data_IF_867309712606
#
_entry.id   IF_867309712606
#
_cell.length_a   1.000
_cell.length_b   1.000
_cell.length_c   1.000
_cell.angle_alpha   90.00
_cell.angle_beta   90.00
_cell.angle_gamma   90.00
#
_symmetry.space_group_name_H-M   'P 1'
#
loop_
_entity.id
_entity.type
_entity.pdbx_description
1 polymer ?
#
# COMPACT_ATOMS: atom_id res chain seq x y z
N UNK A 1 -7.57 41.80 46.17
CA UNK A 1 -7.34 40.05 46.04
C UNK A 1 -8.63 39.61 46.00
N UNK A 2 -9.17 38.47 44.85
CA UNK A 2 -8.31 37.04 44.84
C UNK A 2 -7.58 36.77 43.92
N UNK A 3 -6.07 36.15 43.64
CA UNK A 3 -6.10 35.07 44.71
C UNK A 3 -6.46 33.34 43.54
N UNK A 4 -5.35 32.83 42.51
CA UNK A 4 -5.74 31.66 42.27
C UNK A 4 -4.20 31.26 41.58
N UNK A 5 -3.40 30.61 42.47
CA UNK A 5 -3.74 28.90 43.04
C UNK A 5 -2.93 28.41 42.38
N UNK A 6 -1.45 27.46 42.42
CA UNK A 6 -0.90 27.10 41.72
C UNK A 6 -1.39 25.41 42.17
N UNK A 7 -1.94 24.68 41.28
CA UNK A 7 -2.09 23.25 41.37
C UNK A 7 -2.01 22.68 40.47
N UNK A 8 -0.50 22.04 39.67
CA UNK A 8 -0.03 20.70 40.40
C UNK A 8 -0.11 19.83 39.33
N UNK A 9 0.66 19.81 38.30
CA UNK A 9 1.27 17.96 37.59
C UNK A 9 -0.54 17.04 37.27
N UNK A 10 -0.30 16.75 36.17
CA UNK A 10 -0.84 15.64 35.32
C UNK A 10 -0.14 15.17 34.30
N UNK A 11 0.35 14.05 33.84
CA UNK A 11 1.10 13.17 32.99
C UNK A 11 0.20 13.13 32.07
N UNK A 12 0.66 13.44 30.84
CA UNK A 12 -0.04 13.70 29.50
C UNK A 12 -0.07 11.94 29.27
N UNK A 13 -1.14 11.77 28.71
CA UNK A 13 -1.62 10.00 27.94
C UNK A 13 -1.37 10.72 26.16
N UNK A 14 -0.90 9.43 25.57
CA UNK A 14 -1.59 9.05 24.36
C UNK A 14 -2.02 8.37 23.74
N UNK A 15 -3.31 7.97 23.27
CA UNK A 15 -3.83 6.63 23.26
C UNK A 15 -3.82 5.94 22.14
N UNK A 16 -3.80 4.73 21.60
CA UNK A 16 -3.76 3.66 20.71
C UNK A 16 -4.73 3.19 20.15
N UNK A 17 -5.78 2.96 19.10
CA UNK A 17 -6.66 2.44 18.84
C UNK A 17 -6.62 1.39 17.50
N UNK A 18 -7.20 0.55 16.81
CA UNK A 18 -7.35 -0.80 16.20
C UNK A 18 -8.64 -0.74 15.46
N UNK A 19 -9.05 -0.42 14.28
CA UNK A 19 -10.63 -0.52 13.65
C UNK A 19 -10.12 -0.53 11.97
N UNK A 20 -10.78 -1.42 11.67
CA UNK A 20 -10.92 -2.28 9.82
C UNK A 20 -11.75 -1.31 9.32
N UNK A 21 -11.69 -0.83 7.96
CA UNK A 21 -12.31 -1.05 6.96
C UNK A 21 -11.39 -0.70 5.46
N UNK A 22 -11.84 -1.32 4.27
CA UNK A 22 -11.05 -1.93 2.75
C UNK A 22 -11.45 -0.58 1.66
N UNK A 23 -10.77 0.21 1.22
CA UNK A 23 -9.42 -0.60 0.08
C UNK A 23 -10.37 -0.15 -1.72
N UNK A 24 -9.75 0.49 -2.58
CA UNK A 24 -10.05 0.30 -3.66
C UNK A 24 -8.49 0.05 -4.83
N UNK A 25 -8.93 -0.71 -6.10
CA UNK A 25 -8.45 -1.16 -6.69
C UNK A 25 -7.79 0.00 -7.89
N UNK A 26 -6.48 -0.64 -8.44
CA UNK A 26 -6.01 0.07 -10.25
C UNK A 26 -6.43 -0.24 -11.09
N UNK A 27 -6.41 0.11 -12.16
CA UNK A 27 -6.79 0.37 -13.47
C UNK A 27 -5.69 -0.61 -14.46
N UNK A 28 -6.32 -1.72 -14.93
CA UNK A 28 -5.51 -2.04 -16.22
C UNK A 28 -5.71 -1.75 -17.71
N UNK A 29 -4.80 -1.79 -18.26
CA UNK A 29 -4.93 -1.01 -19.97
C UNK A 29 -4.99 -2.20 -21.10
N UNK A 30 -6.18 -2.46 -21.87
CA UNK A 30 -6.14 -3.56 -22.60
C UNK A 30 -5.86 -3.41 -24.47
N UNK A 31 -5.10 -4.58 -24.65
CA UNK A 31 -4.39 -3.92 -25.81
C UNK A 31 -5.48 -4.03 -27.19
N UNK A 32 -4.78 -3.26 -27.83
CA UNK A 32 -5.46 -2.92 -29.48
C UNK A 32 -4.64 -4.18 -29.96
N UNK A 33 -5.57 -4.97 -30.23
CA UNK A 33 -5.62 -5.55 -31.70
C UNK A 33 -6.94 -6.24 -32.14
N UNK A 34 -6.86 -5.98 -33.60
CA UNK A 34 -8.37 -5.91 -33.56
C UNK A 34 -8.38 -7.66 -34.41
N UNK A 35 -8.62 -8.28 -33.65
CA UNK A 35 -9.28 -9.50 -33.54
C UNK A 35 -10.25 -9.40 -33.78
N UNK A 36 -10.95 -10.62 -35.20
CA UNK A 36 -12.29 -10.05 -35.28
C UNK A 36 -13.26 -10.87 -34.08
N UNK A 37 -14.27 -10.22 -33.63
CA UNK A 37 -15.40 -10.41 -32.93
C UNK A 37 -16.75 -11.14 -33.54
N UNK A 38 -16.62 -12.22 -32.99
CA UNK A 38 -17.57 -13.47 -33.40
C UNK A 38 -18.87 -13.90 -32.23
N UNK A 39 -19.76 -13.07 -32.29
CA UNK A 39 -20.71 -13.66 -31.32
C UNK A 39 -20.73 -14.68 -31.03
N UNK A 40 -21.36 -15.41 -29.82
CA UNK A 40 -21.48 -17.27 -30.17
C UNK A 40 -23.56 -16.97 -29.85
N UNK A 41 -24.29 -17.49 -30.28
CA UNK A 41 -25.72 -17.82 -30.40
C UNK A 41 -26.37 -18.50 -28.99
N UNK A 42 -25.39 -17.82 -27.81
CA UNK A 42 -24.89 -18.73 -26.37
C UNK A 42 -25.26 -17.16 -25.70
N UNK A 43 -26.21 -17.80 -24.19
CA UNK A 43 -26.28 -17.10 -22.95
C UNK A 43 -26.07 -17.85 -21.81
N UNK A 44 -25.19 -17.19 -20.94
CA UNK A 44 -24.76 -18.21 -19.75
C UNK A 44 -25.38 -17.06 -18.58
N UNK A 45 -25.93 -17.77 -17.72
CA UNK A 45 -26.45 -17.50 -16.03
C UNK A 45 -25.68 -18.02 -15.11
N UNK A 46 -25.51 -17.32 -14.22
CA UNK A 46 -24.66 -17.87 -12.91
C UNK A 46 -25.82 -17.20 -11.29
N UNK A 47 -26.31 -18.20 -10.86
CA UNK A 47 -26.94 -18.04 -9.92
C UNK A 47 -26.03 -17.10 -8.06
N UNK A 48 -26.85 -16.23 -7.87
CA UNK A 48 -26.41 -15.26 -7.43
C UNK A 48 -26.59 -15.97 -6.07
N UNK A 49 -25.38 -16.03 -4.82
CA UNK A 49 -24.91 -17.29 -3.62
C UNK A 49 -24.90 -16.25 -2.87
N UNK A 50 -25.12 -15.25 -2.10
CA UNK A 50 -24.95 -14.24 -1.08
C UNK A 50 -24.13 -14.87 0.37
N UNK A 51 -24.65 -15.95 0.70
CA UNK A 51 -24.31 -16.51 1.61
C UNK A 51 -22.63 -17.22 1.54
N UNK A 52 -22.22 -17.07 0.14
CA UNK A 52 -20.84 -18.06 0.31
C UNK A 52 -20.15 -17.29 -0.83
N UNK A 53 -18.36 -17.42 -1.13
CA UNK A 53 -18.15 -17.20 -2.53
C UNK A 53 -18.25 -17.79 -3.49
N UNK A 54 -19.19 -19.12 -3.66
CA UNK A 54 -19.71 -19.73 -4.59
C UNK A 54 -20.00 -19.21 -5.95
N UNK A 55 -20.76 -18.44 -6.16
CA UNK A 55 -20.83 -17.65 -7.16
C UNK A 55 -20.18 -16.80 -7.56
N UNK A 56 -19.14 -16.14 -7.43
CA UNK A 56 -18.48 -15.38 -7.68
C UNK A 56 -16.78 -16.13 -8.70
N UNK A 57 -16.48 -17.49 -7.71
CA UNK A 57 -15.17 -18.70 -8.68
C UNK A 57 -16.36 -18.89 -9.64
N UNK A 58 -17.75 -19.58 -9.61
CA UNK A 58 -18.44 -19.68 -10.54
C UNK A 58 -18.22 -19.34 -11.94
N UNK A 59 -18.69 -18.22 -11.64
CA UNK A 59 -18.52 -16.95 -12.44
C UNK A 59 -17.68 -16.23 -13.20
N UNK A 60 -16.12 -16.56 -12.62
CA UNK A 60 -14.82 -17.43 -12.76
C UNK A 60 -14.39 -18.00 -14.09
N UNK A 61 -15.12 -19.20 -12.94
CA UNK A 61 -14.87 -20.47 -13.71
C UNK A 61 -15.95 -20.66 -15.04
N UNK A 62 -16.91 -19.57 -15.41
CA UNK A 62 -18.00 -19.90 -16.24
C UNK A 62 -16.76 -18.80 -17.61
N UNK A 63 -16.49 -17.86 -17.12
CA UNK A 63 -15.65 -17.19 -18.11
C UNK A 63 -15.61 -17.55 -19.56
N UNK A 64 -14.32 -18.80 -19.74
CA UNK A 64 -14.19 -19.00 -20.85
C UNK A 64 -15.22 -19.82 -21.48
N UNK A 65 -16.21 -19.87 -20.85
CA UNK A 65 -17.41 -20.12 -21.77
C UNK A 65 -17.98 -19.18 -22.65
N UNK A 66 -17.71 -18.38 -21.85
CA UNK A 66 -18.62 -17.05 -22.68
C UNK A 66 -17.81 -16.37 -23.31
N UNK A 67 -16.28 -16.38 -23.08
CA UNK A 67 -15.20 -15.61 -23.94
C UNK A 67 -13.38 -16.32 -24.34
N UNK A 68 -13.42 -16.32 -25.63
CA UNK A 68 -12.19 -17.20 -25.69
C UNK A 68 -11.87 -17.02 -26.91
N UNK A 69 -10.61 -17.55 -27.50
CA UNK A 69 -10.09 -17.54 -28.93
C UNK A 69 -9.97 -18.92 -29.57
N UNK A 70 -10.18 -18.22 -30.73
CA UNK A 70 -9.84 -20.13 -31.59
C UNK A 70 -9.35 -19.62 -32.79
N UNK A 71 -8.59 -20.05 -33.68
CA UNK A 71 -8.32 -19.72 -35.17
C UNK A 71 -8.02 -18.40 -35.20
N UNK A 72 -7.66 -17.32 -34.56
CA UNK A 72 -7.54 -16.14 -34.61
C UNK A 72 -8.71 -15.20 -34.36
N UNK A 73 -9.68 -15.93 -34.45
CA UNK A 73 -10.95 -14.96 -34.07
C UNK A 73 -11.34 -15.27 -32.43
N UNK A 74 -11.88 -14.63 -31.81
CA UNK A 74 -12.70 -14.63 -30.42
C UNK A 74 -14.07 -14.12 -30.41
N UNK A 75 -14.61 -15.24 -29.77
CA UNK A 75 -15.74 -15.57 -29.71
C UNK A 75 -15.96 -15.04 -28.49
N UNK A 76 -17.44 -14.38 -28.12
CA UNK A 76 -18.04 -13.98 -27.11
C UNK A 76 -19.86 -14.09 -26.96
N UNK A 77 -20.27 -14.07 -25.98
CA UNK A 77 -21.29 -14.03 -25.54
C UNK A 77 -21.11 -13.43 -23.99
N UNK A 78 -22.77 -13.21 -23.36
CA UNK A 78 -22.83 -12.98 -22.08
C UNK A 78 -22.89 -13.97 -21.31
N UNK A 79 -22.05 -13.85 -19.91
CA UNK A 79 -21.68 -14.50 -18.91
C UNK A 79 -22.66 -13.15 -17.91
N UNK A 80 -23.55 -13.81 -17.09
CA UNK A 80 -24.43 -12.84 -16.21
C UNK A 80 -24.84 -13.46 -14.87
N UNK A 81 -24.03 -13.24 -13.75
CA UNK A 81 -24.24 -13.21 -12.38
C UNK A 81 -25.67 -12.59 -11.94
N UNK A 82 -26.64 -13.60 -12.09
CA UNK A 82 -28.27 -13.38 -12.21
C UNK A 82 -28.86 -12.93 -10.64
N UNK A 83 -29.00 -11.87 -10.97
CA UNK A 83 -30.09 -10.95 -9.60
C UNK A 83 -30.86 -11.25 -9.64
N UNK A 84 -31.75 -11.51 -11.34
CA UNK A 84 -33.04 -10.70 -11.60
C UNK A 84 -33.31 -8.99 -11.88
N UNK A 85 -32.37 -8.58 -11.80
CA UNK A 85 -32.45 -6.67 -12.46
C UNK A 85 -33.00 -6.90 -13.89
N UNK A 86 -33.34 -5.35 -13.55
CA UNK A 86 -33.93 -4.86 -15.07
C UNK A 86 -33.21 -5.16 -16.27
N UNK A 87 -31.60 -4.68 -15.70
CA UNK A 87 -30.48 -4.78 -16.76
C UNK A 87 -30.15 -6.02 -17.37
N UNK A 88 -30.18 -7.07 -16.27
CA UNK A 88 -29.90 -8.10 -16.95
C UNK A 88 -31.09 -8.54 -18.11
N UNK A 89 -32.20 -8.56 -17.61
CA UNK A 89 -33.33 -8.49 -18.53
C UNK A 89 -33.02 -8.30 -19.58
N UNK A 90 -32.47 -6.61 -19.84
CA UNK A 90 -32.44 -5.76 -21.17
C UNK A 90 -31.16 -6.88 -21.58
N UNK A 91 -30.53 -6.83 -21.43
CA UNK A 91 -29.33 -7.27 -21.77
C UNK A 91 -29.65 -8.48 -22.60
N UNK A 92 -30.14 -9.44 -22.31
CA UNK A 92 -30.86 -10.70 -22.56
C UNK A 92 -31.61 -11.04 -23.47
N UNK A 93 -32.28 -9.88 -23.62
CA UNK A 93 -33.66 -9.60 -24.69
C UNK A 93 -33.08 -8.59 -26.28
N UNK A 94 -31.97 -7.58 -25.60
CA UNK A 94 -31.35 -7.49 -26.85
C UNK A 94 -30.23 -8.48 -27.35
N UNK A 95 -29.56 -9.51 -26.43
CA UNK A 95 -29.02 -10.78 -27.25
C UNK A 95 -29.76 -12.02 -27.98
N UNK A 96 -30.82 -11.62 -27.33
CA UNK A 96 -31.76 -12.51 -28.42
C UNK A 96 -32.35 -11.63 -29.23
N UNK A 97 -32.61 -10.77 -29.44
CA UNK A 97 -32.71 -9.86 -30.38
C UNK A 97 -31.74 -9.92 -31.72
N UNK A 98 -30.15 -9.69 -30.75
CA UNK A 98 -29.32 -9.26 -31.47
C UNK A 98 -28.88 -10.76 -32.67
N UNK A 99 -29.04 -11.93 -31.83
CA UNK A 99 -29.19 -13.19 -32.61
C UNK A 99 -29.79 -13.79 -33.38
N UNK A 100 -31.23 -13.19 -33.71
CA UNK A 100 -31.89 -13.49 -34.21
C UNK A 100 -32.34 -13.44 -35.87
N UNK A 101 -31.47 -13.09 -36.24
CA UNK A 101 -31.26 -12.93 -37.95
C UNK A 101 -30.05 -13.78 -38.50
N UNK A 102 -29.32 -14.78 -37.57
CA UNK A 102 -28.31 -15.48 -37.12
C UNK A 102 -29.68 -16.96 -36.85
N UNK A 103 -30.55 -17.07 -36.62
CA UNK A 103 -31.52 -18.13 -35.81
C UNK A 103 -31.63 -18.47 -34.47
N UNK A 104 -31.54 -17.02 -34.02
CA UNK A 104 -31.57 -16.76 -32.44
C UNK A 104 -30.68 -17.79 -31.62
N UNK A 105 -30.78 -17.31 -30.21
CA UNK A 105 -29.66 -18.38 -29.20
C UNK A 105 -30.19 -19.95 -29.66
N UNK A 106 -28.92 -20.23 -29.57
CA UNK A 106 -29.24 -21.86 -29.75
C UNK A 106 -28.67 -22.79 -28.04
N UNK A 107 -28.06 -21.78 -27.31
CA UNK A 107 -27.61 -22.61 -25.99
C UNK A 107 -28.11 -21.67 -24.82
N UNK A 108 -28.99 -21.96 -24.07
CA UNK A 108 -28.87 -21.39 -22.56
C UNK A 108 -28.53 -21.90 -21.53
N UNK A 109 -27.32 -21.59 -20.96
CA UNK A 109 -26.82 -22.32 -19.80
C UNK A 109 -27.26 -21.64 -18.58
N UNK A 110 -27.13 -22.45 -17.37
CA UNK A 110 -27.31 -22.56 -15.97
C UNK A 110 -26.45 -22.66 -15.29
N UNK A 111 -25.50 -22.09 -14.48
CA UNK A 111 -24.80 -22.36 -13.07
C UNK A 111 -25.16 -21.96 -12.12
N UNK A 112 -25.68 -22.80 -11.10
CA UNK A 112 -25.58 -22.56 -9.65
C UNK A 112 -27.22 -23.05 -9.80
N UNK A 113 -27.48 -22.92 -8.48
CA UNK A 113 -29.08 -23.24 -8.04
C UNK A 113 -29.97 -21.67 -7.91
N UNK A 114 -30.79 -21.55 -9.40
CA UNK A 114 -32.02 -21.18 -9.80
C UNK A 114 -33.22 -21.14 -9.20
N UNK A 115 -34.00 -20.74 -9.17
CA UNK A 115 -35.44 -20.76 -8.97
C UNK A 115 -36.18 -21.12 -10.10
N UNK A 116 -37.34 -22.12 -9.94
CA UNK A 116 -37.82 -22.91 -10.98
C UNK A 116 -39.01 -21.65 -11.44
N UNK A 117 -39.29 -20.87 -11.08
CA UNK A 117 -39.19 -19.54 -11.86
C UNK A 117 -38.49 -18.68 -12.92
N UNK A 118 -37.52 -18.09 -11.71
CA UNK A 118 -36.55 -17.33 -12.83
C UNK A 118 -35.91 -18.22 -14.29
N UNK A 119 -35.71 -19.51 -14.02
CA UNK A 119 -35.23 -20.33 -15.03
C UNK A 119 -36.44 -20.40 -16.15
N UNK A 120 -37.43 -20.56 -15.65
CA UNK A 120 -38.79 -20.50 -16.86
C UNK A 120 -38.67 -19.33 -17.42
N UNK A 121 -38.60 -18.26 -16.78
CA UNK A 121 -38.46 -16.89 -17.32
C UNK A 121 -37.06 -16.76 -18.31
N UNK A 122 -36.26 -16.78 -18.06
CA UNK A 122 -35.11 -17.05 -18.64
C UNK A 122 -35.41 -17.83 -19.72
N UNK A 123 -36.09 -19.10 -19.52
CA UNK A 123 -36.71 -20.06 -21.18
C UNK A 123 -37.30 -19.16 -22.18
N UNK A 124 -37.98 -18.45 -21.94
CA UNK A 124 -38.93 -17.56 -22.21
C UNK A 124 -38.15 -16.66 -22.82
N UNK A 125 -37.74 -15.84 -22.18
CA UNK A 125 -36.80 -14.87 -22.94
C UNK A 125 -35.77 -14.82 -24.18
N UNK A 126 -35.35 -15.78 -23.64
CA UNK A 126 -34.37 -16.51 -24.67
C UNK A 126 -35.06 -17.64 -25.67
N UNK A 127 -36.02 -17.82 -25.45
CA UNK A 127 -36.76 -19.05 -26.66
C UNK A 127 -35.74 -20.45 -26.58
N UNK A 128 -35.09 -20.40 -25.75
CA UNK A 128 -34.23 -21.89 -26.09
C UNK A 128 -34.20 -22.55 -24.79
N UNK A 129 -34.14 -23.89 -24.49
CA UNK A 129 -34.30 -24.79 -23.96
C UNK A 129 -32.50 -24.37 -23.06
N UNK A 130 -32.54 -24.55 -21.47
CA UNK A 130 -31.59 -24.58 -20.42
C UNK A 130 -31.13 -25.97 -21.04
N UNK A 131 -29.76 -25.53 -21.75
CA UNK A 131 -28.65 -26.80 -21.21
C UNK A 131 -27.31 -26.56 -21.39
N UNK A 132 -26.69 -26.93 -21.23
CA UNK A 132 -26.52 -27.34 -19.21
C UNK A 132 -26.87 -27.09 -18.25
N UNK A 133 -27.40 -27.52 -17.00
CA UNK A 133 -27.82 -26.60 -15.92
C UNK A 133 -27.07 -27.37 -14.89
N UNK A 134 -25.74 -26.52 -14.33
CA UNK A 134 -24.27 -27.15 -13.39
C UNK A 134 -24.76 -26.90 -11.95
N UNK A 135 -25.29 -27.79 -11.32
CA UNK A 135 -25.72 -27.56 -9.81
C UNK A 135 -24.79 -28.52 -8.39
N UNK A 136 -23.49 -27.98 -9.16
CA UNK A 136 -22.45 -28.60 -8.22
C UNK A 136 -22.44 -27.78 -6.84
N UNK A 137 -22.22 -28.73 -6.12
CA UNK A 137 -22.31 -28.22 -4.29
C UNK A 137 -21.15 -27.47 -3.74
N UNK A 138 -19.61 -27.02 -5.11
CA UNK A 138 -18.64 -26.23 -4.60
C UNK A 138 -18.27 -25.91 -5.83
N UNK A 139 -17.47 -24.62 -5.30
CA UNK A 139 -17.02 -24.03 -6.62
C UNK A 139 -15.97 -24.74 -7.89
N UNK A 140 -15.02 -26.20 -6.87
CA UNK A 140 -14.18 -26.92 -7.82
C UNK A 140 -15.29 -28.17 -8.64
N UNK A 141 -16.83 -28.60 -8.25
CA UNK A 141 -17.47 -29.33 -8.87
C UNK A 141 -18.00 -28.45 -10.09
N UNK A 142 -18.09 -27.21 -9.70
CA UNK A 142 -18.73 -26.45 -10.68
C UNK A 142 -17.55 -26.07 -12.05
N UNK A 143 -16.37 -25.86 -11.53
CA UNK A 143 -15.45 -25.66 -12.38
C UNK A 143 -15.14 -26.60 -13.16
N UNK A 144 -15.42 -27.74 -12.75
CA UNK A 144 -14.98 -29.28 -13.33
C UNK A 144 -16.33 -29.80 -14.00
N UNK A 145 -17.64 -29.46 -13.50
CA UNK A 145 -18.49 -29.56 -14.85
C UNK A 145 -18.35 -28.77 -16.18
N UNK A 146 -18.12 -27.52 -15.79
CA UNK A 146 -17.86 -26.15 -17.09
C UNK A 146 -17.25 -26.83 -17.85
N UNK A 147 -15.57 -27.40 -17.04
CA UNK A 147 -14.55 -27.64 -17.74
C UNK A 147 -15.01 -28.62 -19.24
N UNK A 148 -15.92 -29.98 -18.53
CA UNK A 148 -16.16 -31.30 -19.31
C UNK A 148 -17.04 -30.65 -20.24
N UNK A 149 -18.60 -29.31 -20.02
CA UNK A 149 -19.23 -29.14 -21.06
C UNK A 149 -19.02 -28.28 -22.20
N UNK A 150 -17.50 -27.37 -21.62
CA UNK A 150 -16.97 -26.42 -23.04
C UNK A 150 -16.03 -26.29 -23.14
N UNK A 151 -15.23 -27.06 -22.35
CA UNK A 151 -13.28 -27.38 -22.78
C UNK A 151 -12.89 -28.81 -22.69
N UNK A 152 -13.91 -29.84 -23.04
CA UNK A 152 -12.71 -30.78 -22.67
C UNK A 152 -11.98 -31.59 -24.14
N UNK A 153 -12.20 -30.74 -25.16
CA UNK A 153 -11.31 -30.61 -26.59
C UNK A 153 -10.22 -29.67 -26.47
N UNK A 154 -9.91 -28.97 -25.56
CA UNK A 154 -8.89 -27.74 -24.99
C UNK A 154 -7.73 -28.32 -24.90
N UNK A 155 -6.87 -27.75 -25.27
CA UNK A 155 -5.35 -28.35 -25.07
C UNK A 155 -4.92 -27.38 -24.04
N UNK A 156 -5.27 -26.75 -23.09
CA UNK A 156 -5.25 -25.77 -21.91
C UNK A 156 -5.86 -25.92 -20.56
N UNK A 157 -5.40 -26.13 -20.15
CA UNK A 157 -5.96 -26.42 -18.59
C UNK A 157 -5.70 -25.38 -17.52
N UNK A 158 -6.71 -25.04 -17.15
CA UNK A 158 -6.32 -23.55 -16.12
C UNK A 158 -6.96 -24.19 -15.03
N UNK A 159 -6.30 -23.74 -14.00
CA UNK A 159 -5.98 -23.79 -12.34
C UNK A 159 -6.42 -22.90 -11.64
N UNK A 160 -7.25 -22.82 -10.41
CA UNK A 160 -7.36 -21.42 -10.21
C UNK A 160 -7.34 -22.07 -8.35
N UNK A 161 -7.06 -21.17 -7.45
CA UNK A 161 -6.89 -21.68 -5.84
C UNK A 161 -8.48 -21.03 -5.59
N UNK A 162 -9.42 -21.99 -5.35
CA UNK A 162 -10.96 -21.90 -4.69
C UNK A 162 -11.18 -22.42 -3.54
N UNK A 163 -11.59 -21.28 -2.94
CA UNK A 163 -12.38 -21.27 -1.10
C UNK A 163 -13.40 -21.12 -1.51
N UNK A 164 -14.53 -21.54 -1.19
CA UNK A 164 -16.33 -21.83 -1.38
C UNK A 164 -16.38 -20.44 0.11
N UNK A 165 -15.49 -20.52 1.33
CA UNK A 165 -15.92 -19.46 2.68
C UNK A 165 -14.78 -19.39 2.81
N UNK A 166 -14.15 -17.97 3.23
CA UNK A 166 -13.27 -17.42 3.81
C UNK A 166 -13.22 -16.96 5.09
N UNK A 167 -12.36 -17.94 6.44
CA UNK A 167 -12.53 -17.67 7.80
C UNK A 167 -12.12 -15.51 7.58
N UNK A 168 -13.07 -15.06 8.76
CA UNK A 168 -13.23 -13.44 9.02
C UNK A 168 -12.01 -13.39 9.67
N UNK A 169 -11.28 -12.37 9.20
CA UNK A 169 -9.87 -12.00 9.63
C UNK A 169 -10.05 -12.09 11.43
N UNK A 170 -8.58 -12.37 12.28
CA UNK A 170 -8.84 -12.33 13.43
C UNK A 170 -8.15 -10.47 13.33
N UNK A 171 -8.85 -9.51 14.61
CA UNK A 171 -8.11 -8.53 14.34
C UNK A 171 -7.34 -8.36 15.66
N UNK A 172 -6.29 -8.45 16.10
CA UNK A 172 -5.29 -8.14 17.31
C UNK A 172 -4.77 -6.10 17.11
N UNK A 173 -4.88 -6.26 18.16
CA UNK A 173 -4.40 -4.33 18.55
C UNK A 173 -3.85 -4.62 20.08
N UNK A 174 -3.20 -3.20 19.95
CA UNK A 174 -2.67 -2.52 21.43
C UNK A 174 -2.33 -1.51 21.78
N UNK A 175 -2.10 -0.69 22.78
CA UNK A 175 -1.56 0.74 22.89
C UNK A 175 -0.99 1.18 23.42
N UNK A 176 -0.43 2.69 22.94
CA UNK A 176 0.77 2.96 24.56
C UNK A 176 0.58 4.09 24.39
N UNK A 177 1.17 4.48 25.22
CA UNK A 177 0.66 6.47 25.73
C UNK A 177 2.24 6.87 26.61
N UNK A 178 2.36 7.88 26.23
CA UNK A 178 3.53 8.65 26.51
C UNK A 178 3.18 9.95 26.54
N UNK A 179 4.23 10.78 27.58
CA UNK A 179 3.97 11.95 28.01
C UNK A 179 5.82 12.40 27.75
N UNK A 180 5.47 13.75 26.55
CA UNK A 180 6.25 14.43 26.54
C UNK A 180 6.97 15.68 27.17
N UNK A 181 7.97 15.28 28.26
CA UNK A 181 8.30 16.23 29.23
C UNK A 181 8.88 17.82 28.76
N UNK A 182 9.15 18.23 27.78
CA UNK A 182 9.52 19.27 26.88
C UNK A 182 11.12 19.15 27.07
N UNK A 183 12.01 17.58 26.65
CA UNK A 183 13.18 17.31 27.08
C UNK A 183 13.96 18.44 26.31
N UNK A 184 14.79 18.77 26.73
CA UNK A 184 15.50 19.97 25.99
C UNK A 184 16.35 19.04 24.69
N UNK A 185 16.20 19.74 22.90
CA UNK A 185 16.86 19.13 21.97
C UNK A 185 18.48 19.42 22.36
N UNK A 186 19.09 18.64 21.90
CA UNK A 186 20.45 18.89 22.23
C UNK A 186 21.37 19.06 20.56
N UNK A 187 22.19 19.83 20.94
CA UNK A 187 23.34 20.27 19.81
C UNK A 187 24.70 19.45 19.67
N UNK A 188 24.71 19.08 18.31
CA UNK A 188 26.46 19.06 18.92
C UNK A 188 27.16 19.48 17.26
N UNK A 189 28.35 20.15 17.49
CA UNK A 189 29.19 20.49 16.36
C UNK A 189 30.48 20.05 15.87
N UNK A 190 30.31 18.75 15.23
CA UNK A 190 31.24 18.25 14.99
C UNK A 190 32.34 19.22 14.33
N UNK A 191 33.93 19.48 14.39
CA UNK A 191 34.98 20.58 14.33
C UNK A 191 35.35 19.44 12.28
N UNK A 192 35.31 19.88 11.62
CA UNK A 192 35.27 19.46 10.10
C UNK A 192 35.80 20.43 9.20
N UNK A 193 36.35 19.93 8.24
CA UNK A 193 37.86 20.75 7.71
C UNK A 193 37.87 19.97 6.49
N UNK A 194 37.49 20.17 5.39
CA UNK A 194 38.16 19.37 3.62
C UNK A 194 39.10 20.04 2.97
N UNK A 195 39.90 18.92 3.11
CA UNK A 195 41.62 20.06 2.41
C UNK A 195 41.40 19.48 1.08
N UNK A 196 41.12 18.42 0.56
CA UNK A 196 40.70 17.77 -1.09
C UNK A 196 39.60 16.89 -1.55
N UNK A 197 39.93 16.30 -2.24
CA UNK A 197 38.71 15.30 -3.09
C UNK A 197 38.31 13.95 -2.52
N UNK A 198 39.14 13.72 -1.60
CA UNK A 198 39.64 12.32 -0.72
C UNK A 198 38.20 12.52 0.39
N UNK A 199 37.07 11.43 0.36
CA UNK A 199 36.10 11.54 0.99
C UNK A 199 36.69 11.52 2.65
N UNK A 200 35.73 12.49 3.21
CA UNK A 200 35.99 12.57 4.61
C UNK A 200 34.85 11.79 5.40
N UNK A 201 35.10 10.99 6.72
CA UNK A 201 34.24 10.51 7.06
C UNK A 201 33.62 11.04 8.73
N UNK A 202 32.77 11.77 9.24
CA UNK A 202 32.40 12.16 9.83
C UNK A 202 31.70 11.38 11.41
N UNK A 203 32.29 10.98 12.13
CA UNK A 203 31.55 10.17 13.26
C UNK A 203 30.70 10.68 13.95
N UNK A 204 29.70 9.98 14.88
CA UNK A 204 29.05 10.77 15.51
C UNK A 204 28.28 9.53 16.72
N UNK A 205 27.80 9.57 17.93
CA UNK A 205 26.83 8.80 18.71
C UNK A 205 26.22 9.69 19.24
N UNK A 206 24.45 9.50 18.79
CA UNK A 206 23.44 10.32 19.22
C UNK A 206 23.57 9.73 20.54
N UNK A 207 22.50 10.79 21.66
CA UNK A 207 22.47 10.22 23.16
C UNK A 207 21.37 9.00 22.97
N UNK A 208 21.27 8.47 24.01
CA UNK A 208 20.20 7.70 24.27
C UNK A 208 19.15 7.58 23.99
N UNK A 209 18.60 8.92 24.60
CA UNK A 209 16.88 9.96 24.63
C UNK A 209 16.59 9.87 23.33
N UNK A 210 18.21 10.02 22.29
CA UNK A 210 17.77 10.76 20.93
C UNK A 210 16.58 9.86 20.42
N UNK A 211 15.50 9.76 19.57
CA UNK A 211 14.78 8.89 18.53
C UNK A 211 14.60 9.57 17.14
N UNK A 212 15.10 11.18 16.69
CA UNK A 212 15.02 11.53 15.56
C UNK A 212 17.08 12.33 15.41
N UNK A 213 17.32 12.44 14.42
CA UNK A 213 18.81 13.09 13.94
C UNK A 213 18.38 13.89 13.17
N UNK A 214 18.26 15.51 13.09
CA UNK A 214 18.73 16.18 11.86
C UNK A 214 19.95 16.42 12.35
N UNK A 215 20.64 16.75 10.78
CA UNK A 215 21.61 17.40 10.40
C UNK A 215 21.20 18.82 9.40
N UNK A 216 22.20 19.64 9.44
CA UNK A 216 22.37 20.78 8.51
C UNK A 216 24.26 20.87 8.38
N UNK A 217 24.50 21.09 7.51
CA UNK A 217 25.82 20.97 6.94
C UNK A 217 26.19 22.25 5.79
N UNK A 218 26.95 23.09 6.48
CA UNK A 218 27.17 24.34 5.06
C UNK A 218 28.35 24.90 5.13
N UNK A 219 28.78 25.38 4.36
CA UNK A 219 30.26 26.02 3.92
C UNK A 219 30.36 27.35 3.50
N UNK A 220 31.33 27.95 2.60
CA UNK A 220 31.52 28.62 1.92
C UNK A 220 32.21 28.76 0.84
N UNK A 221 31.91 29.15 -0.52
CA UNK A 221 32.51 29.32 -1.55
C UNK A 221 31.67 28.05 -2.52
N UNK A 222 32.17 28.14 -3.58
CA UNK A 222 31.99 27.47 -4.84
C UNK A 222 31.90 25.68 -4.87
N UNK A 223 32.74 24.99 -3.54
CA UNK A 223 33.07 23.46 -3.25
C UNK A 223 31.30 22.69 -3.62
N UNK A 224 30.88 21.76 -3.92
CA UNK A 224 30.06 20.93 -3.63
C UNK A 224 30.22 19.52 -3.12
N UNK A 225 29.25 18.90 -2.08
CA UNK A 225 29.33 17.70 -1.72
C UNK A 225 28.19 17.11 -2.20
N UNK A 226 28.61 15.55 -2.30
CA UNK A 226 27.33 14.48 -1.54
C UNK A 226 27.45 13.27 -0.04
N UNK A 227 26.97 12.54 0.23
CA UNK A 227 27.00 12.03 1.22
C UNK A 227 26.43 11.01 1.49
N UNK A 228 26.71 10.09 2.07
CA UNK A 228 26.30 8.94 2.87
C UNK A 228 25.98 8.51 4.12
N UNK A 229 25.16 8.64 4.94
CA UNK A 229 24.56 8.42 6.31
C UNK A 229 24.70 6.71 6.80
N UNK A 230 25.34 6.33 7.46
CA UNK A 230 25.60 5.21 7.97
C UNK A 230 25.16 4.25 9.66
N UNK A 231 24.35 3.75 9.27
CA UNK A 231 23.57 3.46 10.61
C UNK A 231 24.83 2.67 11.43
N UNK A 232 25.09 1.95 12.97
CA UNK A 232 25.70 1.42 13.40
C UNK A 232 26.01 -0.26 12.87
N UNK A 233 25.60 -0.35 12.00
CA UNK A 233 25.27 -2.14 11.57
C UNK A 233 25.90 -1.68 9.99
N UNK A 234 26.37 -0.36 9.64
CA UNK A 234 27.11 0.16 8.47
C UNK A 234 25.82 -0.08 7.16
N UNK A 235 25.13 -0.11 7.02
CA UNK A 235 24.01 0.16 6.35
C UNK A 235 23.71 1.76 5.69
N UNK A 236 23.80 2.31 4.84
CA UNK A 236 23.35 3.36 4.48
C UNK A 236 21.45 3.75 4.14
N UNK A 237 20.97 4.66 5.07
CA UNK A 237 20.13 4.62 5.53
C UNK A 237 19.80 6.35 5.39
N UNK A 238 20.89 6.80 4.59
CA UNK A 238 20.16 8.23 3.63
C UNK A 238 21.57 8.49 2.98
N UNK A 239 21.06 8.84 1.81
CA UNK A 239 22.20 9.94 0.47
C UNK A 239 21.41 10.82 -0.14
N UNK A 240 22.95 11.55 -0.41
CA UNK A 240 22.13 12.69 -1.60
C UNK A 240 21.81 12.41 -2.74
N UNK A 241 21.54 12.68 -4.01
CA UNK A 241 21.41 12.30 -5.41
C UNK A 241 21.91 14.20 -5.60
N UNK A 242 23.30 13.53 -6.37
CA UNK A 242 24.06 14.36 -7.00
C UNK A 242 23.45 15.62 -7.70
N UNK A 243 22.35 15.61 -8.67
CA UNK A 243 21.65 16.20 -9.20
C UNK A 243 20.62 17.40 -8.08
N UNK A 244 20.11 16.82 -7.59
CA UNK A 244 19.26 17.81 -6.59
C UNK A 244 19.96 18.24 -5.44
N UNK A 245 21.49 18.13 -4.87
CA UNK A 245 22.36 18.90 -4.14
C UNK A 245 22.95 19.88 -4.81
N UNK A 246 23.47 19.73 -6.06
CA UNK A 246 24.01 20.45 -7.14
C UNK A 246 22.73 21.75 -7.13
N UNK A 247 21.77 21.89 -7.86
CA UNK A 247 20.69 22.92 -7.92
C UNK A 247 20.49 23.31 -7.14
N UNK A 248 19.99 22.46 -5.16
CA UNK A 248 19.91 23.37 -4.29
C UNK A 248 21.21 24.33 -3.65
N UNK A 249 22.36 23.94 -4.66
CA UNK A 249 23.43 24.67 -3.75
C UNK A 249 23.60 25.85 -5.10
N UNK A 250 23.18 25.66 -6.43
CA UNK A 250 23.63 26.65 -7.43
C UNK A 250 22.73 27.34 -8.16
N UNK A 251 21.42 26.88 -8.22
CA UNK A 251 20.25 27.71 -9.08
C UNK A 251 20.26 28.91 -8.59
N UNK A 252 20.10 29.19 -10.00
CA UNK A 252 20.25 31.20 -9.87
C UNK A 252 18.41 31.71 -9.31
N UNK A 253 17.88 30.32 -9.28
CA UNK A 253 16.62 30.76 -8.92
C UNK A 253 16.19 30.80 -7.26
N UNK A 254 17.42 30.30 -6.71
CA UNK A 254 17.42 30.44 -5.00
C UNK A 254 18.21 31.62 -4.79
N UNK A 255 17.58 32.17 -3.51
CA UNK A 255 17.97 33.84 -3.01
C UNK A 255 19.55 33.34 -2.34
N UNK A 256 19.68 32.05 -1.92
CA UNK A 256 20.68 31.30 -1.05
C UNK A 256 21.38 30.25 -1.39
N UNK A 257 22.42 29.58 -0.92
CA UNK A 257 23.09 28.03 -1.43
C UNK A 257 21.75 27.36 -0.26
N UNK A 258 21.28 26.06 -0.51
CA UNK A 258 20.94 25.57 1.13
C UNK A 258 22.02 24.72 1.11
N UNK A 259 21.84 24.57 2.71
CA UNK A 259 22.94 23.56 3.36
C UNK A 259 22.49 21.64 3.22
N UNK A 260 23.32 21.22 2.52
CA UNK A 260 23.16 19.60 2.99
C UNK A 260 22.75 19.33 4.46
N UNK A 261 21.37 18.58 4.22
CA UNK A 261 20.68 18.20 5.30
C UNK A 261 20.48 16.65 5.31
N UNK A 262 19.84 16.44 6.05
CA UNK A 262 19.34 14.77 6.50
C UNK A 262 18.48 15.09 7.84
N UNK A 263 17.24 14.48 7.63
CA UNK A 263 16.30 14.16 9.21
C UNK A 263 16.30 12.82 9.12
N UNK A 264 16.50 11.97 9.91
CA UNK A 264 15.95 10.91 10.26
C UNK A 264 15.74 10.30 11.34
N UNK A 265 14.87 8.69 11.45
CA UNK A 265 14.39 8.64 12.82
C UNK A 265 16.17 7.55 13.17
N UNK A 266 16.52 7.66 14.58
CA UNK A 266 17.29 6.57 15.39
C UNK A 266 16.49 5.63 15.07
N UNK A 267 17.28 4.51 14.78
CA UNK A 267 17.05 3.09 14.54
C UNK A 267 17.35 2.05 15.34
N UNK A 268 18.97 2.69 15.81
CA UNK A 268 20.30 1.87 16.08
C UNK A 268 20.64 2.81 17.33
N UNK A 269 21.32 2.10 18.31
CA UNK A 269 22.06 3.02 19.76
C UNK A 269 23.70 2.46 18.79
N UNK A 270 24.94 3.50 19.07
CA UNK A 270 26.07 2.97 18.67
C UNK A 270 26.43 3.86 17.80
N UNK A 271 27.93 4.50 17.07
CA UNK A 271 28.04 4.95 16.44
C UNK A 271 27.85 5.29 14.94
N UNK A 272 27.36 6.46 14.82
CA UNK A 272 26.83 6.63 13.23
C UNK A 272 28.02 7.27 12.14
N UNK A 273 28.06 6.68 11.07
CA UNK A 273 29.34 7.80 10.05
C UNK A 273 28.36 8.09 9.11
N UNK A 274 28.42 9.32 9.01
CA UNK A 274 28.33 10.02 7.59
C UNK A 274 29.46 10.72 6.86
N UNK A 275 29.39 10.22 5.84
CA UNK A 275 30.74 10.09 4.83
C UNK A 275 30.63 11.32 3.71
N UNK A 276 31.23 12.71 3.70
CA UNK A 276 30.72 13.44 2.55
C UNK A 276 32.02 13.03 1.12
N UNK A 277 31.58 13.03 0.86
CA UNK A 277 32.28 12.89 -0.82
C UNK A 277 31.92 14.13 -1.85
N UNK A 278 33.41 14.74 -1.68
CA UNK A 278 33.95 16.17 -2.55
C UNK A 278 33.95 16.25 -3.93
N UNK A 279 32.93 16.52 -4.63
CA UNK A 279 32.86 16.94 -6.22
C UNK A 279 33.56 17.87 -6.66
N UNK A 280 33.60 18.72 -6.38
CA UNK A 280 34.98 19.86 -6.66
C UNK A 280 36.27 19.46 -6.12
N UNK A 281 37.38 20.12 -7.39
CA UNK A 281 38.54 20.53 -6.43
C UNK A 281 38.56 21.20 -5.38
N UNK A 282 39.38 20.84 -4.47
CA UNK A 282 39.48 21.46 -2.92
C UNK A 282 41.14 22.18 -3.07
N UNK A 283 41.32 23.66 -3.33
CA UNK A 283 42.41 23.68 -3.04
C UNK A 283 43.44 24.85 -1.78
N UNK A 284 42.41 24.90 -1.34
CA UNK A 284 42.92 25.57 0.37
C UNK A 284 41.97 24.85 1.26
N UNK A 285 41.90 24.42 2.66
CA UNK A 285 41.61 23.93 3.54
C UNK A 285 39.74 24.82 3.60
N UNK A 286 38.94 23.36 3.51
CA UNK A 286 37.53 24.50 3.62
C UNK A 286 36.74 23.94 4.68
N UNK A 287 36.82 25.00 6.17
CA UNK A 287 35.71 24.13 7.07
C UNK A 287 34.66 24.34 6.99
N UNK A 288 33.45 23.26 7.48
CA UNK A 288 32.10 23.37 7.05
C UNK A 288 31.52 23.66 8.28
N UNK A 289 30.52 24.24 8.05
CA UNK A 289 29.50 24.69 9.66
C UNK A 289 28.87 23.72 9.11
N UNK A 290 29.22 22.48 10.34
CA UNK A 290 28.39 21.32 11.25
C UNK A 290 27.32 20.92 11.78
N UNK A 291 25.80 20.91 11.88
CA UNK A 291 25.29 20.83 13.05
C UNK A 291 24.41 19.83 13.05
N UNK A 292 23.99 19.03 13.96
CA UNK A 292 23.96 17.88 14.44
C UNK A 292 22.47 18.53 15.51
N UNK A 293 21.40 18.03 15.48
CA UNK A 293 20.53 18.30 16.09
C UNK A 293 19.67 17.00 16.99
N UNK A 294 19.40 16.33 18.08
CA UNK A 294 18.75 15.18 18.60
C UNK A 294 17.66 15.80 19.26
N UNK A 295 16.56 15.13 18.43
CA UNK A 295 15.22 15.62 19.16
C UNK A 295 14.83 13.97 20.14
N UNK A 296 14.19 14.55 21.06
CA UNK A 296 13.41 13.52 22.08
C UNK A 296 12.74 12.79 20.94
N UNK A 297 12.48 11.02 21.97
CA UNK A 297 11.22 10.66 21.12
C UNK A 297 10.57 9.71 22.15
N UNK A 298 9.60 8.95 21.69
CA UNK A 298 8.94 7.43 22.26
C UNK A 298 9.19 6.56 20.95
N UNK A 299 9.69 5.31 21.92
CA UNK A 299 9.83 4.05 20.89
C UNK A 299 8.61 2.89 21.57
N UNK A 300 7.99 2.33 20.49
CA UNK A 300 7.36 1.67 21.34
C UNK A 300 7.56 0.30 20.11
N UNK A 301 7.70 -0.57 20.68
CA UNK A 301 7.63 -2.07 20.66
C UNK A 301 6.67 -2.84 20.36
N UNK A 302 6.04 -3.58 19.37
CA UNK A 302 5.18 -4.49 19.51
C UNK A 302 5.05 -5.84 18.15
N UNK A 303 4.78 -6.45 18.33
CA UNK A 303 4.63 -8.29 17.73
C UNK A 303 3.47 -8.18 16.25
N UNK A 304 3.79 -8.48 15.36
CA UNK A 304 3.05 -8.74 14.18
C UNK A 304 3.03 -10.26 13.79
N UNK A 305 2.01 -11.13 13.96
CA UNK A 305 1.45 -12.37 13.36
C UNK A 305 2.30 -12.82 12.11
N UNK A 306 2.29 -14.05 11.99
CA UNK A 306 2.98 -14.57 10.68
C UNK A 306 1.83 -14.48 9.45
N UNK A 307 0.61 -14.12 9.87
CA UNK A 307 -0.83 -14.98 9.21
C UNK A 307 -1.29 -13.06 8.93
N UNK A 308 -0.65 -12.03 9.42
CA UNK A 308 -1.11 -11.05 9.50
C UNK A 308 -1.38 -10.60 7.91
N UNK A 309 -2.53 -9.97 7.49
CA UNK A 309 -2.71 -9.59 6.32
C UNK A 309 -2.73 -8.25 6.13
N UNK A 310 -2.68 -6.98 7.53
CA UNK A 310 -2.40 -5.85 7.11
C UNK A 310 -1.92 -5.55 8.92
N UNK A 311 -1.11 -4.48 8.95
CA UNK A 311 -0.92 -3.46 9.68
C UNK A 311 -1.32 -1.59 9.83
N UNK A 312 -2.19 -1.80 10.98
CA UNK A 312 -2.73 0.13 11.22
C UNK A 312 -2.13 0.37 12.36
N UNK A 313 -1.80 1.54 11.86
CA UNK A 313 -0.73 2.32 13.01
C UNK A 313 -1.46 3.86 13.31
N UNK A 314 -2.25 4.26 14.66
CA UNK A 314 -3.07 5.73 14.64
C UNK A 314 -2.05 6.31 15.62
N UNK A 315 -0.77 7.27 15.26
CA UNK A 315 -0.67 8.51 16.43
C UNK A 315 -1.79 9.35 16.58
N UNK A 316 -2.21 9.85 18.00
CA UNK A 316 -3.04 10.92 18.36
C UNK A 316 -2.29 11.55 19.73
N UNK A 317 -2.49 12.94 19.69
CA UNK A 317 -1.81 13.68 20.45
C UNK A 317 -2.90 15.04 20.84
N UNK A 318 -2.90 15.61 22.22
CA UNK A 318 -3.64 16.31 22.42
C UNK A 318 -3.49 18.18 22.57
N UNK A 319 -2.21 18.35 21.56
CA UNK A 319 -1.64 19.68 21.58
C UNK A 319 -1.83 20.01 20.31
N UNK A 320 -2.64 20.87 20.03
CA UNK A 320 -3.18 21.66 18.76
C UNK A 320 -1.64 22.19 18.12
N UNK A 321 -0.91 22.21 19.32
CA UNK A 321 0.93 23.08 18.67
C UNK A 321 1.46 22.48 18.30
N UNK A 322 1.69 20.86 18.50
CA UNK A 322 2.91 20.10 18.75
C UNK A 322 2.76 19.54 17.30
N UNK A 323 3.54 19.42 16.59
CA UNK A 323 4.40 18.92 15.68
C UNK A 323 4.95 17.28 15.92
N UNK A 324 4.55 15.92 16.33
CA UNK A 324 4.64 14.80 16.09
C UNK A 324 4.72 14.20 14.58
N UNK A 325 6.14 13.74 14.72
CA UNK A 325 5.94 12.70 13.53
C UNK A 325 5.94 11.31 13.61
N UNK A 326 5.29 10.33 13.11
CA UNK A 326 5.66 9.04 13.45
C UNK A 326 6.38 7.86 11.87
N UNK A 327 7.51 7.02 12.45
CA UNK A 327 7.84 6.50 11.93
C UNK A 327 8.26 5.14 12.01
N UNK A 328 8.03 3.93 11.45
CA UNK A 328 7.53 2.71 11.70
C UNK A 328 9.02 1.60 11.05
N UNK A 329 9.66 1.12 11.66
CA UNK A 329 11.20 0.26 11.58
C UNK A 329 10.54 -1.54 11.73
N UNK A 330 10.61 -2.16 10.91
CA UNK A 330 10.42 -3.65 10.73
C UNK A 330 11.47 -4.41 11.59
N UNK A 331 11.47 -5.53 11.46
CA UNK A 331 11.49 -6.49 12.41
C UNK A 331 12.96 -6.56 11.79
N UNK A 332 13.63 -6.19 10.81
CA UNK A 332 14.67 -5.93 10.03
C UNK A 332 15.67 -4.67 10.24
N UNK A 333 15.28 -3.91 11.44
CA UNK A 333 15.46 -2.48 11.56
C UNK A 333 15.44 -1.72 10.35
N UNK A 334 14.71 -1.65 9.13
CA UNK A 334 14.32 -0.87 8.25
C UNK A 334 13.42 -0.01 8.69
N UNK A 335 13.56 1.47 8.14
CA UNK A 335 12.52 1.98 8.10
C UNK A 335 11.94 1.80 6.87
N UNK A 336 10.37 1.42 6.88
CA UNK A 336 9.20 1.22 6.13
C UNK A 336 8.18 2.13 5.58
N UNK A 337 7.79 2.59 6.66
CA UNK A 337 7.35 4.24 6.76
C UNK A 337 7.52 5.20 7.66
N UNK A 338 6.80 6.59 6.75
CA UNK A 338 7.17 7.38 7.85
C UNK A 338 5.90 8.75 7.32
N UNK A 339 5.05 8.82 8.52
CA UNK A 339 3.81 9.78 8.70
C UNK A 339 4.10 10.95 8.88
N UNK A 340 4.48 12.26 8.41
CA UNK A 340 5.20 13.43 8.91
C UNK A 340 3.91 14.17 9.38
N UNK A 341 3.83 14.77 10.16
CA UNK A 341 2.36 16.00 10.63
C UNK A 341 2.59 17.21 9.85
N UNK A 342 1.50 17.13 9.04
CA UNK A 342 1.64 18.35 8.42
C UNK A 342 0.81 19.49 9.44
N UNK A 343 1.95 20.38 9.25
CA UNK A 343 1.78 22.35 9.75
C UNK A 343 1.10 22.38 11.01
N UNK A 344 1.67 23.12 11.55
CA UNK A 344 1.78 23.77 13.30
C UNK A 344 0.24 23.97 13.65
N UNK A 345 -0.17 24.25 12.32
CA UNK A 345 -1.93 25.20 12.18
C UNK A 345 -2.84 24.72 12.12
N UNK A 346 -3.33 23.37 12.08
CA UNK A 346 -4.01 22.35 12.34
C UNK A 346 -4.67 21.73 13.03
N UNK A 347 -5.88 21.98 14.13
CA UNK A 347 -5.87 21.53 15.16
C UNK A 347 -5.98 20.01 15.14
N UNK A 348 -5.94 18.81 16.44
CA UNK A 348 -4.71 17.67 16.53
C UNK A 348 -4.71 17.12 15.22
N UNK A 349 -3.56 17.17 14.74
CA UNK A 349 -3.16 16.03 13.73
C UNK A 349 -3.21 14.91 14.14
N UNK A 350 -3.59 13.86 13.62
CA UNK A 350 -2.75 12.72 13.73
C UNK A 350 -2.45 12.46 12.19
N UNK A 351 -1.21 11.46 12.56
CA UNK A 351 -0.44 10.79 11.70
C UNK A 351 -0.45 9.00 11.82
N UNK A 352 -0.79 9.02 10.39
CA UNK A 352 -1.79 7.07 9.88
C UNK A 352 -0.56 6.32 9.06
N UNK A 353 -0.52 5.34 9.35
CA UNK A 353 0.90 4.53 8.51
C UNK A 353 0.29 3.02 8.23
N UNK A 354 -0.42 2.81 6.72
CA UNK A 354 -0.57 1.54 6.72
C UNK A 354 0.09 0.73 5.98
N UNK A 355 0.15 -0.83 6.81
CA UNK A 355 1.01 -1.68 5.56
C UNK A 355 0.24 -3.00 5.34
N UNK A 356 0.46 -3.54 3.97
CA UNK A 356 -0.41 -4.45 3.36
C UNK A 356 1.04 -5.63 3.31
N UNK A 357 0.42 -6.46 4.15
CA UNK A 357 1.35 -7.79 4.28
C UNK A 357 2.48 -7.53 4.82
N UNK A 358 2.30 -6.99 5.82
CA UNK A 358 3.98 -6.95 7.16
C UNK A 358 4.92 -7.87 7.34
N UNK A 359 5.78 -7.77 7.21
CA UNK A 359 6.78 -9.14 7.85
C UNK A 359 6.28 -9.39 9.44
N UNK A 360 6.19 -10.69 9.52
CA UNK A 360 6.19 -11.49 10.79
C UNK A 360 7.38 -10.57 11.99
N UNK A 361 7.42 -10.51 13.15
CA UNK A 361 8.39 -10.27 14.00
C UNK A 361 8.16 -8.90 14.83
N UNK A 362 9.06 -8.06 15.47
CA UNK A 362 8.98 -7.27 16.25
C UNK A 362 9.20 -5.78 15.36
N UNK A 363 7.84 -5.31 15.56
CA UNK A 363 7.84 -3.74 14.70
C UNK A 363 8.56 -2.81 16.19
N UNK A 364 9.25 -1.76 15.62
CA UNK A 364 9.36 0.04 16.26
C UNK A 364 8.68 1.10 15.65
N UNK A 365 7.47 1.16 16.62
CA UNK A 365 7.13 2.49 16.10
C UNK A 365 8.10 4.05 16.61
N UNK A 366 8.38 5.08 16.33
CA UNK A 366 8.86 5.85 16.41
C UNK A 366 8.46 7.55 16.58
N UNK A 367 8.15 7.67 17.85
CA UNK A 367 7.54 9.10 17.50
C UNK A 367 7.91 10.25 18.48
N UNK A 368 8.67 11.04 17.31
CA UNK A 368 9.68 12.41 17.69
C UNK A 368 8.77 14.00 17.40
#
# INVERSE_FOLDING_TARGET
MPGFLLLADNPHQASLRVEEETSRVSRHTLSANASSLAPLRRITYVADDPLSYRDEFSYMAAVPSSVFRSGGTTYMAPLILSQNSQSEIWLSEDWARYTSDDGGITQTMIVGDLSEAVAKEIKQRTATSIFPWIRGTSSAQIAAELAVADWQSSNIGVFALAQDSFESPSISGGNAEHTFNNDEVTTYTPDVTVSSMVPVDVAFTPPSACGWIEASINWTGSAYFTHTLADPDGRIVDYSVWTQTYWERFSPQLDAPVPLKFWIPKTLDGEWTLRLYPQTSITSPLPLDFILTYHPSFSHQFTVGSDASSLHIDLGWDKTAADLNLALVDPSGRLVDWAPSGSVISSPSSATVDIEYPMAGTWTAIVA
#
